data_IF_883948264961
#
_entry.id   IF_883948264961
#
_cell.length_a   1.000
_cell.length_b   1.000
_cell.length_c   1.000
_cell.angle_alpha   90.00
_cell.angle_beta   90.00
_cell.angle_gamma   90.00
#
_symmetry.space_group_name_H-M   'P 1'
#
loop_
_entity.id
_entity.type
_entity.pdbx_description
1 polymer ?
#
# COMPACT_ATOMS: atom_id res chain seq x y z
N UNK A 1 -11.80 17.95 -3.20
CA UNK A 1 -11.24 19.07 -1.87
C UNK A 1 -9.51 18.34 -1.94
N UNK A 2 -9.01 19.85 -2.10
CA UNK A 2 -7.38 19.28 -2.18
C UNK A 2 -6.92 19.04 -0.78
N UNK A 3 -6.39 18.09 -0.65
CA UNK A 3 -5.48 17.23 0.64
C UNK A 3 -4.56 18.09 0.77
N UNK A 4 -4.57 18.86 2.08
CA UNK A 4 -3.15 19.49 2.53
C UNK A 4 -2.59 18.61 4.36
N UNK A 5 -1.23 18.56 3.98
CA UNK A 5 -0.98 18.36 5.99
C UNK A 5 -0.55 19.08 6.11
N UNK A 6 -0.20 19.05 7.74
CA UNK A 6 -0.29 20.13 8.73
C UNK A 6 1.60 19.54 8.92
N UNK A 7 2.14 20.70 9.53
CA UNK A 7 3.38 20.02 9.95
C UNK A 7 3.35 19.40 11.17
N UNK A 8 2.68 19.67 12.19
CA UNK A 8 2.56 18.55 13.13
C UNK A 8 2.37 16.74 12.46
N UNK A 9 1.98 16.54 11.38
CA UNK A 9 1.38 15.28 10.89
C UNK A 9 2.67 15.07 9.53
N UNK A 10 3.81 15.82 9.26
CA UNK A 10 5.32 15.50 8.56
C UNK A 10 5.66 15.74 10.38
N UNK A 11 5.86 16.33 11.00
CA UNK A 11 6.84 15.68 12.08
C UNK A 11 6.83 14.09 12.93
N UNK A 12 4.97 13.64 12.50
CA UNK A 12 4.57 12.57 13.34
C UNK A 12 5.17 11.55 12.70
N UNK A 13 4.97 11.50 10.84
CA UNK A 13 5.43 10.84 9.65
C UNK A 13 6.50 10.37 9.98
N UNK A 14 7.52 11.92 10.60
CA UNK A 14 9.18 11.47 10.39
C UNK A 14 9.52 10.50 11.86
N UNK A 15 8.76 10.63 12.76
CA UNK A 15 9.05 9.93 13.85
C UNK A 15 8.49 8.54 14.02
N UNK A 16 7.22 7.96 13.50
CA UNK A 16 6.62 7.10 13.65
C UNK A 16 6.89 5.96 12.52
N UNK A 17 7.14 7.06 10.66
CA UNK A 17 7.37 6.09 9.44
C UNK A 17 6.09 6.06 9.20
N UNK A 18 4.82 6.21 9.42
CA UNK A 18 3.62 6.15 8.93
C UNK A 18 2.86 7.28 9.63
N UNK A 19 1.59 7.87 9.03
CA UNK A 19 0.57 8.77 9.04
C UNK A 19 -0.69 8.19 8.82
N UNK A 20 -1.91 8.55 9.62
CA UNK A 20 -3.26 8.27 9.44
C UNK A 20 -3.89 9.56 9.47
N UNK A 21 -4.56 9.37 8.27
CA UNK A 21 -5.39 10.68 7.71
C UNK A 21 -7.36 9.90 7.63
N UNK A 22 -8.33 10.76 8.10
CA UNK A 22 -9.62 10.21 8.01
C UNK A 22 -10.03 11.10 6.78
N UNK A 23 -9.55 11.91 5.72
CA UNK A 23 -10.07 11.84 4.78
C UNK A 23 -10.02 12.17 3.63
N UNK A 24 -9.47 11.12 2.23
CA UNK A 24 -8.62 11.68 1.57
C UNK A 24 -9.90 11.34 0.26
N UNK A 25 -10.87 10.73 0.23
CA UNK A 25 -11.62 10.64 -1.03
C UNK A 25 -12.62 10.40 -0.66
N UNK A 26 -13.57 11.27 -1.27
CA UNK A 26 -15.25 11.52 -0.97
C UNK A 26 -16.20 10.24 -1.64
N UNK A 27 -17.03 10.50 -0.64
CA UNK A 27 -18.06 9.27 -1.12
C UNK A 27 -19.11 8.67 -2.09
N UNK A 28 -18.00 9.66 -3.38
CA UNK A 28 -18.40 9.41 -4.67
C UNK A 28 -17.48 9.06 -5.38
N UNK A 29 -16.51 9.05 -5.02
CA UNK A 29 -15.14 8.60 -5.64
C UNK A 29 -15.43 7.07 -5.13
N UNK A 30 -15.49 6.88 -3.57
CA UNK A 30 -15.36 5.90 -3.46
C UNK A 30 -16.24 4.53 -4.00
N UNK A 31 -17.56 5.04 -4.44
CA UNK A 31 -18.80 4.29 -4.72
C UNK A 31 -18.06 4.08 -6.20
N UNK A 32 -17.67 4.93 -6.95
CA UNK A 32 -17.39 4.69 -8.43
C UNK A 32 -16.32 3.60 -8.51
N UNK A 33 -15.30 3.47 -7.26
CA UNK A 33 -13.69 2.73 -7.17
C UNK A 33 -14.56 1.43 -6.90
N UNK A 34 -15.76 0.88 -5.99
CA UNK A 34 -16.14 -0.20 -5.74
C UNK A 34 -16.66 -0.55 -6.84
N UNK A 35 -17.44 0.22 -7.69
CA UNK A 35 -18.01 -0.75 -8.96
C UNK A 35 -17.01 -0.44 -9.89
N UNK A 36 -15.90 0.00 -9.65
CA UNK A 36 -14.71 -0.56 -10.78
C UNK A 36 -13.67 -1.82 -10.54
N UNK A 37 -13.74 -2.09 -9.21
CA UNK A 37 -12.87 -3.01 -8.31
C UNK A 37 -13.69 -4.43 -8.92
N UNK A 38 -14.57 -4.48 -8.80
CA UNK A 38 -15.66 -5.89 -9.18
C UNK A 38 -15.44 -5.98 -10.65
N UNK A 39 -15.42 -4.90 -11.88
CA UNK A 39 -15.38 -5.02 -13.01
C UNK A 39 -13.95 -5.34 -13.20
N UNK A 40 -12.81 -5.04 -12.79
CA UNK A 40 -11.80 -4.86 -12.86
C UNK A 40 -10.84 -6.16 -12.86
N UNK A 41 -11.31 -7.22 -11.62
CA UNK A 41 -10.89 -8.90 -11.77
C UNK A 41 -12.25 -9.81 -12.64
N UNK A 42 -13.35 -8.50 -13.15
CA UNK A 42 -13.82 -9.40 -13.98
C UNK A 42 -13.25 -9.20 -15.59
N UNK A 43 -11.76 -8.40 -15.84
CA UNK A 43 -11.36 -8.71 -16.86
C UNK A 43 -12.16 -7.11 -17.88
N UNK A 44 -12.67 -6.34 -17.03
CA UNK A 44 -13.28 -5.06 -18.16
C UNK A 44 -12.28 -3.82 -17.75
N UNK A 45 -11.58 -3.84 -18.65
CA UNK A 45 -10.40 -3.04 -18.80
C UNK A 45 -11.15 -1.84 -19.52
N UNK A 46 -11.47 -0.65 -19.10
CA UNK A 46 -12.07 0.31 -19.67
C UNK A 46 -11.40 0.84 -21.14
N UNK A 47 -10.18 1.09 -20.54
CA UNK A 47 -8.81 1.45 -21.96
C UNK A 47 -8.50 0.79 -22.51
N UNK A 48 -9.43 -0.79 -22.70
CA UNK A 48 -8.51 -1.47 -23.42
C UNK A 48 -7.28 -2.24 -22.75
N UNK A 49 -6.29 -1.71 -22.04
CA UNK A 49 -5.29 -2.08 -21.94
C UNK A 49 -5.23 -3.04 -20.56
N UNK A 50 -4.71 -4.06 -20.47
CA UNK A 50 -4.28 -4.94 -19.25
C UNK A 50 -3.54 -4.53 -18.16
N UNK A 51 -3.93 -4.49 -16.66
CA UNK A 51 -2.84 -4.17 -15.79
C UNK A 51 -1.74 -5.05 -16.18
N UNK A 52 -0.39 -4.68 -15.40
CA UNK A 52 0.95 -5.49 -15.41
C UNK A 52 0.69 -6.82 -14.44
N UNK A 53 -0.22 -6.86 -13.66
CA UNK A 53 -0.38 -8.30 -13.13
C UNK A 53 -2.04 -8.51 -12.29
N UNK A 54 -2.49 -9.20 -12.40
CA UNK A 54 -3.85 -9.93 -11.93
C UNK A 54 -3.58 -10.80 -11.01
N UNK A 55 -3.41 -11.15 -9.55
CA UNK A 55 -2.92 -12.21 -8.89
C UNK A 55 -4.37 -13.45 -8.83
N UNK A 56 -5.56 -13.06 -9.26
CA UNK A 56 -6.63 -13.72 -8.68
C UNK A 56 -7.54 -13.82 -9.59
N UNK A 57 -8.25 -15.02 -10.17
CA UNK A 57 -8.85 -14.84 -11.32
C UNK A 57 -10.65 -15.98 -10.51
N UNK A 58 -11.68 -15.41 -10.95
CA UNK A 58 -12.93 -16.16 -10.76
C UNK A 58 -12.48 -17.38 -10.94
N UNK A 59 -13.31 -18.00 -10.29
CA UNK A 59 -13.22 -19.89 -10.87
C UNK A 59 -12.11 -20.39 -10.52
N UNK A 60 -11.13 -19.82 -10.77
CA UNK A 60 -9.40 -20.37 -10.41
C UNK A 60 -8.72 -20.53 -9.35
N UNK A 61 -8.87 -19.18 -8.69
CA UNK A 61 -8.04 -18.63 -7.81
C UNK A 61 -8.80 -19.22 -6.64
N UNK A 62 -8.13 -19.48 -5.28
CA UNK A 62 -8.51 -19.32 -4.08
C UNK A 62 -9.32 -18.31 -3.58
N UNK A 63 -10.29 -18.25 -3.05
CA UNK A 63 -11.16 -17.42 -2.42
C UNK A 63 -10.95 -16.74 -1.16
N UNK A 64 -9.85 -17.21 -0.55
CA UNK A 64 -9.42 -16.75 1.28
C UNK A 64 -8.68 -16.13 0.54
N UNK A 65 -7.79 -15.83 -0.55
CA UNK A 65 -6.36 -14.78 -1.26
C UNK A 65 -7.35 -13.75 -1.09
N UNK A 66 -6.31 -12.46 -0.33
CA UNK A 66 -6.72 -10.79 -0.96
C UNK A 66 -6.03 -11.32 -2.13
N UNK A 67 -7.51 -10.20 -3.22
CA UNK A 67 -6.96 -10.12 -5.08
C UNK A 67 -6.13 -8.51 -4.60
N UNK A 68 -5.25 -8.48 -5.96
CA UNK A 68 -4.39 -7.57 -5.91
C UNK A 68 -4.37 -7.50 -7.58
N UNK A 69 -4.67 -6.34 -7.79
CA UNK A 69 -3.91 -5.75 -9.33
C UNK A 69 -3.21 -5.19 -9.64
N UNK A 70 -2.00 -5.04 -9.96
CA UNK A 70 -0.91 -4.12 -10.09
C UNK A 70 -0.97 -2.98 -11.30
N UNK A 71 -0.74 -2.27 -11.20
CA UNK A 71 -0.78 -0.62 -11.92
C UNK A 71 -2.60 -1.08 -13.13
N UNK A 72 -3.24 -1.04 -12.19
CA UNK A 72 -4.68 -0.85 -12.92
C UNK A 72 -5.18 0.63 -13.34
N UNK A 73 -4.33 1.57 -13.00
CA UNK A 73 -4.42 3.02 -13.34
C UNK A 73 -3.98 3.45 -14.91
N UNK A 74 -3.46 2.19 -15.77
CA UNK A 74 -3.56 2.00 -17.14
C UNK A 74 -4.74 1.16 -18.01
N UNK A 75 -5.44 1.04 -16.85
CA UNK A 75 -7.00 0.32 -17.33
C UNK A 75 -8.02 0.91 -16.88
N UNK A 76 -8.15 1.69 -16.02
CA UNK A 76 -8.95 2.25 -15.69
C UNK A 76 -9.26 3.54 -15.37
N UNK A 77 -10.23 4.88 -16.16
CA UNK A 77 -9.51 5.94 -16.01
C UNK A 77 -10.25 6.06 -14.05
N UNK A 78 -10.83 5.56 -13.70
CA UNK A 78 -11.56 6.16 -12.06
C UNK A 78 -10.11 6.12 -10.96
N UNK A 79 -9.29 4.66 -11.41
CA UNK A 79 -8.29 4.01 -10.98
C UNK A 79 -7.35 5.47 -10.94
N UNK A 80 -7.03 5.64 -12.29
CA UNK A 80 -5.68 6.79 -12.65
C UNK A 80 -6.40 8.52 -12.48
N UNK A 81 -7.91 8.64 -12.39
CA UNK A 81 -8.44 9.86 -11.86
C UNK A 81 -8.33 10.04 -10.39
N UNK A 82 -7.95 8.43 -9.19
CA UNK A 82 -7.52 8.84 -7.88
C UNK A 82 -6.30 9.11 -7.24
N UNK A 83 -5.06 7.55 -8.38
CA UNK A 83 -3.98 8.03 -7.97
C UNK A 83 -2.96 8.81 -8.41
N UNK A 84 -3.40 9.38 -9.71
CA UNK A 84 -2.76 10.71 -10.21
C UNK A 84 -3.28 11.98 -10.03
N UNK A 85 -3.54 12.25 -8.74
CA UNK A 85 -3.99 13.14 -7.94
C UNK A 85 -3.15 14.22 -7.49
N UNK A 86 -2.53 15.06 -8.23
CA UNK A 86 -1.98 16.06 -8.18
C UNK A 86 -1.41 16.17 -5.91
N UNK A 87 -2.75 16.31 -5.38
CA UNK A 87 -2.66 16.95 -4.11
C UNK A 87 -1.87 15.79 -2.89
N UNK A 88 -2.49 14.19 -3.50
CA UNK A 88 -1.77 13.19 -3.25
C UNK A 88 0.06 13.35 -3.34
N UNK A 89 0.29 13.15 -4.77
CA UNK A 89 1.70 13.34 -5.06
C UNK A 89 2.25 14.56 -4.19
N UNK A 90 1.83 15.58 -3.99
CA UNK A 90 2.36 16.85 -3.53
C UNK A 90 2.41 16.32 -1.84
N UNK A 91 1.89 15.64 -1.17
CA UNK A 91 2.01 15.37 -0.48
C UNK A 91 2.68 14.06 0.36
N UNK A 92 2.86 13.25 -0.19
CA UNK A 92 3.95 11.92 -0.52
C UNK A 92 5.21 12.90 -1.01
N UNK A 93 5.57 13.88 -1.54
CA UNK A 93 7.06 15.10 -1.63
C UNK A 93 6.87 15.59 -0.41
N UNK A 94 6.36 16.01 0.20
CA UNK A 94 6.29 17.06 1.39
C UNK A 94 6.77 15.70 2.43
N UNK A 95 6.21 14.66 2.47
CA UNK A 95 6.30 13.58 3.28
C UNK A 95 8.38 13.27 3.67
N UNK A 96 8.07 12.88 2.04
CA UNK A 96 9.68 12.92 1.85
C UNK A 96 10.83 13.95 1.58
N UNK A 97 10.28 14.76 2.06
CA UNK A 97 11.38 16.01 1.46
C UNK A 97 11.65 16.31 0.65
N UNK A 98 10.86 15.77 -0.65
CA UNK A 98 11.42 15.53 -2.14
C UNK A 98 11.21 16.40 -3.15
N UNK A 99 11.39 17.05 -4.40
CA UNK A 99 11.57 18.03 -4.86
C UNK A 99 10.20 17.64 -5.95
N UNK A 100 9.87 16.23 -5.95
CA UNK A 100 7.94 15.68 -6.29
C UNK A 100 8.46 14.60 -6.45
N UNK A 101 7.40 13.82 -6.84
CA UNK A 101 6.61 12.76 -6.42
C UNK A 101 6.65 11.84 -8.15
N UNK A 102 7.01 10.95 -8.59
CA UNK A 102 6.33 10.01 -9.85
C UNK A 102 5.86 8.88 -9.30
N UNK A 103 4.62 8.43 -9.77
CA UNK A 103 3.79 6.81 -9.55
C UNK A 103 5.14 5.77 -9.57
N UNK A 104 4.88 4.91 -8.73
CA UNK A 104 5.76 4.10 -9.26
C UNK A 104 5.07 2.70 -9.78
N UNK A 105 3.68 2.51 -8.98
CA UNK A 105 2.62 1.50 -9.08
C UNK A 105 1.65 1.93 -8.22
N UNK A 106 0.70 1.38 -9.04
CA UNK A 106 -0.95 1.59 -7.93
C UNK A 106 -1.48 -0.10 -7.66
N UNK A 107 -1.67 -0.05 -6.23
CA UNK A 107 -2.55 -1.71 -6.52
C UNK A 107 -4.24 -1.53 -5.71
N UNK A 108 -4.64 -1.93 -6.73
CA UNK A 108 -6.12 -2.20 -6.31
C UNK A 108 -6.43 -4.09 -5.46
N UNK A 109 -6.77 -3.53 -3.99
CA UNK A 109 -6.88 -4.70 -3.08
C UNK A 109 -8.17 -4.53 -2.53
N UNK A 110 -8.28 -5.80 -2.37
CA UNK A 110 -9.69 -6.41 -2.17
C UNK A 110 -9.57 -7.99 -1.04
N UNK A 111 -9.80 -7.69 0.48
CA UNK A 111 -9.85 -8.55 1.18
C UNK A 111 -10.91 -9.42 1.46
N UNK A 112 -11.13 -9.99 1.03
CA UNK A 112 -13.27 -10.56 1.37
C UNK A 112 -13.36 -11.48 2.80
N UNK A 113 -14.14 -11.45 3.16
CA UNK A 113 -14.40 -12.06 4.81
C UNK A 113 -13.49 -13.27 4.33
N UNK A 114 -13.25 -13.55 5.89
CA UNK A 114 -11.83 -15.04 5.92
C UNK A 114 -10.83 -14.85 5.26
N UNK A 115 -10.20 -13.72 4.37
CA UNK A 115 -9.14 -14.02 4.11
C UNK A 115 -7.82 -13.59 4.28
N UNK A 116 -6.69 -14.39 4.14
CA UNK A 116 -5.65 -14.89 4.59
C UNK A 116 -4.59 -13.77 4.76
N UNK A 117 -3.46 -13.85 5.72
CA UNK A 117 -3.00 -12.44 6.31
C UNK A 117 -1.74 -12.10 4.95
N UNK A 118 -1.48 -11.14 4.58
CA UNK A 118 0.07 -10.24 3.85
C UNK A 118 0.70 -10.06 4.52
N UNK A 119 2.10 -10.68 4.38
CA UNK A 119 3.28 -10.91 5.29
C UNK A 119 3.52 -9.48 5.63
N UNK A 120 4.17 -9.22 6.88
CA UNK A 120 5.01 -8.47 6.44
C UNK A 120 6.05 -8.10 6.08
N UNK A 121 6.59 -6.96 5.06
CA UNK A 121 7.04 -6.84 4.39
C UNK A 121 7.73 -4.87 4.49
N UNK A 122 8.72 -4.74 3.80
CA UNK A 122 9.39 -3.43 3.72
C UNK A 122 8.86 -2.75 2.01
N UNK A 123 8.50 -2.13 1.58
CA UNK A 123 8.22 -1.82 0.17
C UNK A 123 9.15 -1.99 -1.11
N UNK A 124 10.09 -0.53 0.01
CA UNK A 124 11.06 -0.50 -0.80
C UNK A 124 12.16 -1.76 -0.83
N UNK A 125 11.90 -3.01 -0.35
CA UNK A 125 12.46 -4.37 -0.40
C UNK A 125 12.74 -5.05 -2.01
N UNK A 126 11.28 -4.90 -2.57
CA UNK A 126 10.98 -5.23 -3.92
C UNK A 126 11.63 -4.39 -5.25
N UNK A 127 12.42 -2.76 -4.94
CA UNK A 127 12.26 -2.17 -5.90
C UNK A 127 13.92 -1.84 -5.68
N UNK A 128 14.87 -2.54 -6.06
CA UNK A 128 15.97 -2.46 -6.98
C UNK A 128 16.79 -1.65 -7.72
N UNK A 129 15.41 -1.77 -8.53
CA UNK A 129 16.11 -1.22 -10.11
C UNK A 129 16.07 0.97 -10.14
N UNK A 130 15.67 1.25 -9.37
CA UNK A 130 15.99 2.82 -8.82
C UNK A 130 17.31 3.39 -7.62
N UNK A 131 17.57 4.13 -8.02
CA UNK A 131 18.44 5.27 -7.10
C UNK A 131 17.96 6.41 -7.29
N UNK A 132 17.98 7.07 -5.69
CA UNK A 132 17.92 6.51 -4.36
C UNK A 132 16.71 5.78 -3.89
N UNK A 133 16.55 4.85 -3.32
CA UNK A 133 15.48 3.75 -3.17
C UNK A 133 14.89 4.56 -2.15
N UNK A 134 13.88 5.48 -2.51
CA UNK A 134 13.22 6.05 -1.76
C UNK A 134 11.77 6.11 -2.08
N UNK A 135 11.42 5.72 -1.37
CA UNK A 135 9.09 5.08 -2.00
C UNK A 135 8.53 5.74 -0.80
N UNK A 136 7.53 6.34 -1.05
CA UNK A 136 6.61 6.23 0.23
C UNK A 136 5.10 5.73 -0.55
N UNK A 137 4.58 5.43 0.38
CA UNK A 137 2.85 4.55 -0.35
C UNK A 137 2.17 5.44 0.47
N UNK A 138 0.60 5.78 -0.12
CA UNK A 138 -0.59 6.07 0.22
C UNK A 138 -1.30 4.70 0.47
N UNK A 139 -1.74 4.90 1.25
CA UNK A 139 -3.30 3.49 1.22
C UNK A 139 -4.27 4.37 1.51
N UNK A 140 -5.33 4.18 0.60
CA UNK A 140 -7.00 5.19 0.72
C UNK A 140 -7.75 3.70 0.98
N UNK A 141 -8.56 3.59 1.88
CA UNK A 141 -9.57 2.66 2.52
C UNK A 141 -11.03 3.15 2.08
N UNK A 142 -11.38 2.01 0.81
CA UNK A 142 -12.85 2.03 0.60
C UNK A 142 -13.85 1.58 1.65
N UNK A 143 -13.43 0.71 2.14
CA UNK A 143 -14.56 0.20 3.55
C UNK A 143 -13.77 0.68 5.02
N UNK A 144 -14.91 0.61 6.10
CA UNK A 144 -13.95 1.10 6.96
C UNK A 144 -13.10 0.00 7.78
N UNK A 145 -11.98 0.18 8.52
CA UNK A 145 -10.76 -0.74 8.64
C UNK A 145 -10.82 -0.89 10.18
N UNK A 146 -10.69 -1.88 10.60
CA UNK A 146 -10.75 -2.66 11.96
C UNK A 146 -9.66 -3.39 12.57
N UNK A 147 -9.28 -4.26 13.38
CA UNK A 147 -8.14 -5.38 13.86
C UNK A 147 -9.11 -6.32 12.86
N UNK A 148 -10.37 -6.13 13.29
CA UNK A 148 -11.07 -7.46 12.75
C UNK A 148 -11.51 -7.82 11.16
N UNK A 149 -10.98 -6.33 10.44
CA UNK A 149 -11.30 -6.63 8.86
C UNK A 149 -10.34 -6.87 8.84
N UNK A 150 -8.97 -7.26 8.90
CA UNK A 150 -7.30 -7.23 8.96
C UNK A 150 -6.70 -6.17 8.32
N UNK A 151 -7.17 -5.00 9.21
CA UNK A 151 -6.33 -3.57 8.82
C UNK A 151 -4.72 -3.47 8.63
N UNK A 152 -4.42 -2.35 7.86
CA UNK A 152 -2.88 -2.28 8.54
C UNK A 152 -2.18 -2.43 9.62
N UNK A 153 -1.27 -2.76 9.77
CA UNK A 153 -0.43 -3.34 10.99
C UNK A 153 1.01 -2.62 10.35
N UNK A 154 1.25 -1.45 11.54
CA UNK A 154 2.59 -1.02 11.47
C UNK A 154 3.71 -0.62 12.04
N UNK A 155 5.00 -1.09 12.42
CA UNK A 155 5.89 -0.71 13.32
C UNK A 155 6.29 0.31 13.15
N UNK A 156 5.99 1.14 13.99
CA UNK A 156 6.42 2.25 14.40
C UNK A 156 8.01 2.75 14.69
N UNK A 157 8.38 3.33 14.02
CA UNK A 157 9.66 3.90 13.70
C UNK A 157 10.64 2.96 13.27
N UNK A 158 9.85 1.68 12.43
CA UNK A 158 10.89 0.71 11.84
C UNK A 158 11.58 1.05 10.48
N UNK A 159 10.96 1.83 9.79
CA UNK A 159 11.91 3.16 9.18
C UNK A 159 13.20 3.21 9.08
N UNK A 160 13.63 3.41 10.00
CA UNK A 160 15.06 4.05 11.07
C UNK A 160 16.06 2.68 11.27
N UNK A 161 15.56 1.43 11.00
CA UNK A 161 16.05 0.09 11.49
C UNK A 161 17.31 -0.41 10.09
N UNK A 162 18.52 -0.60 10.57
CA UNK A 162 19.66 -0.60 9.96
C UNK A 162 19.43 -1.82 8.88
N UNK A 163 19.17 -2.62 8.96
CA UNK A 163 18.40 -4.42 8.45
C UNK A 163 17.65 -3.59 7.27
N UNK A 164 18.26 -3.39 5.87
CA UNK A 164 17.66 -3.19 4.71
C UNK A 164 16.91 -5.07 4.07
N UNK A 165 15.90 -5.46 4.35
CA UNK A 165 15.56 -6.51 4.03
C UNK A 165 15.31 -7.11 2.28
N UNK A 166 15.65 -8.18 2.08
CA UNK A 166 15.23 -8.78 0.78
C UNK A 166 13.58 -9.53 0.90
N UNK A 167 13.32 -9.79 -0.17
CA UNK A 167 11.73 -10.23 0.03
C UNK A 167 12.02 -11.45 0.59
N UNK A 168 11.94 -12.16 1.24
CA UNK A 168 11.94 -13.84 1.59
C UNK A 168 10.39 -14.10 2.31
N UNK A 169 10.44 -15.40 1.72
CA UNK A 169 8.91 -16.20 1.03
C UNK A 169 7.53 -15.67 0.76
N UNK A 170 6.58 -16.10 0.64
CA UNK A 170 5.54 -15.92 0.17
C UNK A 170 4.73 -14.46 0.68
N UNK A 171 4.36 -13.19 0.04
CA UNK A 171 3.98 -12.21 0.27
C UNK A 171 2.33 -12.56 0.47
N UNK A 172 2.14 -13.74 -0.36
CA UNK A 172 0.46 -13.75 0.42
C UNK A 172 0.49 -15.23 0.83
N UNK A 173 -0.22 -15.11 2.44
CA UNK A 173 -0.52 -16.42 3.14
C UNK A 173 0.49 -16.98 3.30
N UNK A 174 1.55 -16.38 4.04
CA UNK A 174 2.72 -16.83 4.53
C UNK A 174 2.35 -17.80 5.83
N UNK A 175 3.05 -18.96 6.45
CA UNK A 175 2.74 -19.80 7.90
C UNK A 175 2.79 -18.69 8.74
N UNK A 176 3.72 -17.88 9.23
CA UNK A 176 4.25 -17.04 9.68
C UNK A 176 4.09 -15.71 9.41
N UNK A 177 2.98 -14.84 9.07
CA UNK A 177 3.17 -13.71 8.73
C UNK A 177 3.96 -12.68 9.07
N UNK A 178 4.61 -12.58 10.88
CA UNK A 178 5.29 -11.32 11.61
C UNK A 178 6.81 -11.93 11.04
N UNK A 179 6.95 -13.16 10.77
CA UNK A 179 8.01 -13.90 11.27
C UNK A 179 9.45 -13.05 10.54
N UNK A 180 9.65 -12.16 9.65
CA UNK A 180 10.29 -11.53 8.61
C UNK A 180 10.55 -10.09 9.32
N UNK A 181 9.34 -9.77 9.97
CA UNK A 181 9.63 -8.25 10.97
C UNK A 181 10.25 -8.59 12.14
N UNK A 182 9.78 -10.04 13.01
CA UNK A 182 10.33 -10.35 14.03
C UNK A 182 11.77 -11.06 14.09
N UNK A 183 12.55 -11.26 12.85
CA UNK A 183 13.61 -12.03 12.61
C UNK A 183 14.42 -10.14 12.69
N UNK A 184 13.77 -9.56 11.78
CA UNK A 184 14.29 -8.04 11.72
C UNK A 184 14.50 -7.23 12.98
N UNK A 185 13.29 -7.47 13.97
CA UNK A 185 13.24 -6.73 15.09
C UNK A 185 14.85 -7.31 16.18
N UNK A 186 14.70 -8.88 16.41
CA UNK A 186 15.69 -9.61 16.84
C UNK A 186 17.23 -8.61 16.38
N UNK A 187 17.00 -8.52 15.25
CA UNK A 187 18.62 -8.07 14.65
C UNK A 187 19.17 -6.50 15.43
N UNK A 188 18.13 -5.77 15.28
CA UNK A 188 17.86 -4.42 15.58
C UNK A 188 18.03 -4.31 17.26
N UNK A 189 18.14 -5.55 18.20
CA UNK A 189 17.78 -5.59 19.40
C UNK A 189 16.61 -4.97 19.83
N UNK A 190 15.45 -4.66 19.54
CA UNK A 190 14.30 -4.11 19.60
C UNK A 190 12.95 -4.80 19.44
N UNK A 191 11.99 -4.77 20.67
CA UNK A 191 10.50 -5.01 20.74
C UNK A 191 10.00 -4.23 19.82
N UNK A 192 9.20 -4.90 18.94
CA UNK A 192 8.54 -4.03 18.11
C UNK A 192 7.23 -3.78 18.40
N UNK A 193 6.83 -2.22 18.32
CA UNK A 193 5.61 -1.13 18.66
C UNK A 193 4.90 -1.67 17.24
N UNK A 194 3.98 -2.39 17.49
CA UNK A 194 2.70 -2.88 16.29
C UNK A 194 1.87 -2.26 16.85
N UNK A 195 1.53 -1.46 15.67
CA UNK A 195 -0.05 -0.05 15.72
C UNK A 195 -0.85 -0.61 14.69
N UNK A 196 -2.06 -1.26 15.24
CA UNK A 196 -3.04 -1.80 14.02
C UNK A 196 -4.24 -0.53 14.00
N UNK A 197 -3.63 -0.09 12.68
CA UNK A 197 -4.62 1.12 12.29
C UNK A 197 -6.09 1.07 11.82
N UNK A 198 -6.56 1.59 12.79
CA UNK A 198 -8.02 1.73 12.32
C UNK A 198 -8.55 3.46 11.60
N UNK A 199 -8.87 3.24 10.72
CA UNK A 199 -9.17 4.15 9.31
C UNK A 199 -10.43 4.02 8.91
N UNK A 200 -11.14 4.93 8.75
CA UNK A 200 -12.49 5.48 8.11
C UNK A 200 -12.53 5.53 6.87
N UNK A 201 -13.46 4.95 6.48
CA UNK A 201 -13.97 4.74 4.71
C UNK A 201 -13.63 6.60 4.53
N UNK A 202 -12.61 6.50 3.02
CA UNK A 202 -12.39 7.64 2.45
C UNK A 202 -11.27 8.33 3.36
N UNK A 203 -10.93 7.81 4.25
CA UNK A 203 -9.91 8.20 5.31
C UNK A 203 -8.20 7.17 4.31
N UNK A 204 -7.38 6.99 4.65
CA UNK A 204 -5.70 6.33 4.37
C UNK A 204 -4.98 6.72 5.58
N UNK A 205 -3.41 6.28 5.24
CA UNK A 205 -2.42 6.10 5.40
C UNK A 205 -1.12 6.68 4.54
N UNK A 206 -0.43 7.25 4.71
CA UNK A 206 1.04 7.41 4.34
C UNK A 206 1.96 6.75 4.84
N UNK A 207 2.98 6.31 4.91
CA UNK A 207 3.92 5.62 5.07
C UNK A 207 5.47 4.99 4.29
N UNK A 208 5.92 5.26 4.69
CA UNK A 208 7.42 5.48 4.72
C UNK A 208 8.35 3.90 4.26
N UNK A 209 8.57 3.55 2.87
CA UNK A 209 8.70 2.52 1.96
C UNK A 209 9.57 1.39 2.50
N UNK A 210 10.67 2.01 3.75
CA UNK A 210 11.18 1.11 4.80
C UNK A 210 10.48 1.13 6.24
N UNK A 211 9.07 1.30 6.23
CA UNK A 211 8.36 1.21 7.49
C UNK A 211 7.80 -0.50 7.35
N UNK A 212 8.48 -1.07 8.31
CA UNK A 212 7.36 -2.57 8.29
C UNK A 212 5.98 -2.60 8.83
N UNK A 213 5.61 -2.84 7.49
CA UNK A 213 4.40 -3.11 8.12
C UNK A 213 3.42 -4.64 7.44
N UNK A 214 2.49 -4.94 7.45
CA UNK A 214 1.97 -6.38 7.22
C UNK A 214 -0.03 -6.41 7.62
N UNK A 215 -0.44 -7.32 7.38
CA UNK A 215 -1.99 -7.07 7.43
C UNK A 215 -2.42 -8.45 7.71
N UNK A 216 -2.97 -8.61 8.91
CA UNK A 216 -3.64 -9.98 9.45
C UNK A 216 -4.49 -10.44 8.98
N UNK A 217 -6.05 -12.32 9.54
CA UNK A 217 -6.59 -12.39 8.70
C UNK A 217 -7.98 -11.35 8.74
N UNK A 218 -8.66 -11.31 7.99
CA UNK A 218 -10.17 -10.58 7.93
C UNK A 218 -10.80 -11.78 8.58
N UNK A 219 -11.41 -11.41 9.51
CA UNK A 219 -12.43 -12.03 10.44
C UNK A 219 -13.78 -11.77 10.74
N UNK A 220 -13.92 -10.73 10.00
CA UNK A 220 -15.07 -9.93 10.11
C UNK A 220 -15.81 -10.03 8.41
N UNK A 221 -17.34 -9.80 8.75
CA UNK A 221 -18.11 -10.35 7.51
C UNK A 221 -17.92 -9.36 6.47
N UNK A 222 -17.17 -8.60 6.86
CA UNK A 222 -17.32 -7.64 5.30
C UNK A 222 -15.88 -7.43 4.68
N UNK A 223 -16.10 -7.11 3.24
CA UNK A 223 -15.13 -6.89 2.63
C UNK A 223 -13.95 -5.75 3.27
N UNK A 224 -12.68 -5.72 2.97
CA UNK A 224 -11.93 -4.42 3.12
C UNK A 224 -11.09 -4.20 1.64
N UNK A 225 -11.59 -3.02 1.17
CA UNK A 225 -10.99 -2.52 -0.22
C UNK A 225 -10.04 -1.54 -0.23
N UNK A 226 -9.03 -1.39 -0.62
CA UNK A 226 -8.36 -0.34 -0.63
C UNK A 226 -7.50 -0.28 -2.07
N UNK A 227 -7.18 1.05 -2.40
CA UNK A 227 -6.42 1.77 -3.45
C UNK A 227 -5.16 2.36 -2.82
N UNK A 228 -4.22 1.99 -3.41
CA UNK A 228 -3.00 1.62 -3.05
C UNK A 228 -2.02 2.91 -4.27
N UNK A 229 -1.39 3.79 -3.64
CA UNK A 229 -0.50 4.40 -4.54
C UNK A 229 1.05 4.54 -3.96
N UNK A 230 2.02 4.31 -4.73
CA UNK A 230 2.95 4.10 -4.05
C UNK A 230 4.03 4.98 -5.26
N UNK A 231 4.45 5.99 -4.46
CA UNK A 231 5.37 7.20 -5.31
C UNK A 231 7.13 7.19 -4.92
N UNK A 232 7.83 7.26 -5.71
CA UNK A 232 9.10 7.67 -5.69
C UNK A 232 9.57 9.31 -5.78
N UNK A 233 10.80 9.68 -5.49
CA UNK A 233 10.71 11.21 -5.65
C UNK A 233 11.12 11.18 -7.10
N UNK A 234 11.19 12.21 -7.40
CA UNK A 234 10.83 13.15 -9.05
C UNK A 234 12.10 12.95 -9.65
N UNK A 235 13.47 12.81 -8.82
CA UNK A 235 14.85 13.05 -9.38
C UNK A 235 15.52 11.30 -9.36
N UNK A 236 14.71 10.38 -9.11
CA UNK A 236 15.19 8.88 -9.07
C UNK A 236 15.28 8.67 -10.80
N UNK A 237 16.77 8.26 -10.26
CA UNK A 237 17.18 7.18 -11.68
C UNK A 237 17.22 5.40 -11.60
N UNK A 238 17.31 5.25 -12.88
CA UNK A 238 17.41 4.19 -13.11
C UNK A 238 18.65 3.17 -13.09
N UNK A 239 18.22 2.35 -12.09
CA UNK A 239 19.91 1.26 -12.07
C UNK A 239 19.58 0.33 -13.48
N UNK A 240 20.34 0.15 -14.40
CA UNK A 240 20.03 -0.20 -15.80
C UNK A 240 20.84 -1.78 -15.26
N UNK A 241 21.32 -2.35 -14.79
CA UNK A 241 21.76 -3.31 -14.15
C UNK A 241 20.74 -4.25 -13.75
N UNK A 242 19.84 -3.64 -13.20
CA UNK A 242 18.14 -4.33 -12.19
C UNK A 242 17.00 -3.65 -13.37
N UNK A 243 16.99 -3.85 -14.79
CA UNK A 243 16.15 -3.41 -15.78
C UNK A 243 15.74 -4.61 -16.50
N UNK A 244 16.57 -6.21 -15.91
CA UNK A 244 16.46 -6.78 -17.04
C UNK A 244 15.41 -8.08 -16.31
N UNK A 245 14.12 -7.54 -16.78
CA UNK A 245 13.12 -8.93 -16.69
C UNK A 245 12.10 -8.37 -17.37
#
# INVERSE_FOLDING_TARGET
>A
MSFLLTNDQIEQFKVDGFLVVDNLVDEKTIAQLHTRFDRLFQGDFETGIRPDEVNWQEHDSDPELTRQICNAWKSDHCVAATVLREDLGRALAELGGWPGTRIVQDNVLSKPPGARPLGYHQDNAYLAWYTPREMLTCWIALDDTSEDSGTLEFVRGSHRWHGQQTPEGAFHDPPDYKRAMTTAAQQENLIPEVIHVEIPRGGGSFHHGWTWHGSGVNRSHNWRRALVLHGMRSDTQFVPEHLNH
#
